data_IF_125842501160
#
_entry.id   IF_125842501160
#
_cell.length_a   1.000
_cell.length_b   1.000
_cell.length_c   1.000
_cell.angle_alpha   90.00
_cell.angle_beta   90.00
_cell.angle_gamma   90.00
#
_symmetry.space_group_name_H-M   'P 1'
#
loop_
_entity.id
_entity.type
_entity.pdbx_description
1 polymer ?
#
# COMPACT_ATOMS: atom_id res chain seq x y z
N UNK A 1 1.46 0.51 -7.45
CA UNK A 1 2.40 0.07 -8.38
C UNK A 1 3.02 -1.23 -7.47
N UNK A 2 3.28 -1.22 -6.50
CA UNK A 2 4.01 -1.79 -5.63
C UNK A 2 3.04 -2.97 -5.34
N UNK A 3 2.17 -2.45 -4.40
CA UNK A 3 0.82 -3.09 -4.12
C UNK A 3 0.33 -4.62 -4.96
N UNK A 4 0.45 -3.44 -6.34
CA UNK A 4 -0.43 -4.47 -7.28
C UNK A 4 0.74 -5.41 -7.73
N UNK A 5 2.13 -5.44 -8.10
CA UNK A 5 3.11 -6.49 -8.08
C UNK A 5 3.31 -7.43 -7.17
N UNK A 6 3.14 -7.05 -5.80
CA UNK A 6 3.43 -8.24 -4.62
C UNK A 6 1.91 -8.90 -4.38
N UNK A 7 0.93 -8.50 -4.58
CA UNK A 7 -0.38 -9.52 -5.09
C UNK A 7 0.09 -10.38 -5.89
N UNK A 8 0.53 -10.16 -7.29
CA UNK A 8 0.50 -10.79 -8.28
C UNK A 8 1.78 -11.84 -8.15
N UNK A 9 2.76 -11.46 -7.21
CA UNK A 9 3.89 -12.43 -6.81
C UNK A 9 3.46 -13.37 -6.51
N UNK A 10 2.52 -12.84 -4.70
CA UNK A 10 2.33 -13.81 -3.22
C UNK A 10 1.54 -14.95 -4.20
N UNK A 11 0.55 -14.61 -5.53
CA UNK A 11 -0.21 -15.70 -6.33
C UNK A 11 0.42 -16.74 -6.89
N UNK A 12 1.65 -16.10 -7.51
CA UNK A 12 2.36 -16.86 -8.73
C UNK A 12 3.11 -18.00 -7.31
N UNK A 13 3.30 -17.58 -6.33
CA UNK A 13 4.28 -18.13 -5.39
C UNK A 13 3.57 -19.20 -4.34
N UNK A 14 2.50 -19.13 -4.45
CA UNK A 14 1.46 -19.52 -3.24
C UNK A 14 0.45 -20.05 -3.63
N UNK A 15 -0.07 -21.98 -3.50
CA UNK A 15 -1.04 -22.76 -3.99
C UNK A 15 -1.73 -22.76 -2.69
N UNK A 16 -3.06 -23.18 -2.61
CA UNK A 16 -3.71 -22.09 -2.59
C UNK A 16 -3.47 -20.52 -2.29
N UNK A 17 -4.03 -19.68 -2.93
CA UNK A 17 -3.70 -18.60 -2.03
C UNK A 17 -4.92 -17.30 -2.48
N UNK A 18 -4.85 -16.67 -1.25
CA UNK A 18 -6.21 -15.89 -1.14
C UNK A 18 -5.47 -14.26 -1.26
N UNK A 19 -5.73 -13.22 -1.57
CA UNK A 19 -4.66 -11.57 -1.96
C UNK A 19 -6.38 -10.92 -1.22
N UNK A 20 -6.21 -9.96 -0.72
CA UNK A 20 -7.14 -9.22 -0.03
C UNK A 20 -6.77 -7.74 -0.25
N UNK A 21 -6.65 -6.56 -0.74
CA UNK A 21 -6.56 -5.69 -1.15
C UNK A 21 -7.40 -4.61 -0.82
N UNK A 22 -6.97 -3.98 0.42
CA UNK A 22 -7.99 -2.81 0.86
C UNK A 22 -7.19 -1.43 0.77
N UNK A 23 -8.15 -0.44 0.38
CA UNK A 23 -8.19 0.80 0.15
C UNK A 23 -9.08 1.49 0.76
N UNK A 24 -8.46 2.85 1.45
CA UNK A 24 -10.09 3.67 1.63
C UNK A 24 -11.18 4.35 0.99
N UNK A 25 -10.72 4.14 -0.38
CA UNK A 25 -11.80 4.66 -1.69
C UNK A 25 -11.96 3.71 -2.72
N UNK A 26 -13.04 3.52 -3.36
CA UNK A 26 -13.35 2.73 -4.73
C UNK A 26 -12.31 3.07 -5.29
N UNK A 27 -12.29 4.35 -5.70
CA UNK A 27 -11.07 4.80 -6.65
C UNK A 27 -9.61 4.23 -6.16
N UNK A 28 -9.05 4.41 -4.62
CA UNK A 28 -7.55 4.01 -4.40
C UNK A 28 -7.52 2.49 -5.40
N UNK A 29 -8.55 1.83 -4.71
CA UNK A 29 -8.84 0.25 -5.04
C UNK A 29 -8.83 -0.19 -6.76
N UNK A 30 -10.02 0.08 -7.29
CA UNK A 30 -10.10 0.58 -8.63
C UNK A 30 -9.35 0.59 -9.86
N UNK A 31 -9.16 1.82 -9.63
CA UNK A 31 -8.58 2.81 -10.60
C UNK A 31 -7.36 2.81 -10.47
N UNK A 32 -6.45 2.66 -8.87
CA UNK A 32 -5.03 2.53 -8.99
C UNK A 32 -4.41 0.98 -8.99
N UNK A 33 -5.13 0.66 -7.95
CA UNK A 33 -4.31 -0.54 -7.60
C UNK A 33 -4.47 -1.39 -9.10
N UNK A 34 -5.63 -1.74 -8.79
CA UNK A 34 -6.33 -2.46 -9.92
C UNK A 34 -5.96 -2.54 -11.33
N UNK A 35 -6.40 -0.84 -11.77
CA UNK A 35 -5.36 -0.73 -13.09
C UNK A 35 -3.78 -0.88 -13.33
N UNK A 36 -2.68 -0.64 -12.50
CA UNK A 36 -1.53 -1.00 -12.40
C UNK A 36 -1.38 -2.89 -12.03
N UNK A 37 -2.40 -3.54 -11.60
CA UNK A 37 -2.39 -4.81 -11.71
C UNK A 37 -2.74 -5.37 -12.83
N UNK A 38 -3.72 -4.68 -13.77
CA UNK A 38 -4.45 -5.74 -15.03
C UNK A 38 -2.71 -5.21 -16.19
N UNK A 39 -2.20 -3.85 -15.81
CA UNK A 39 -1.09 -3.81 -16.98
C UNK A 39 -0.02 -4.43 -16.29
N UNK A 40 0.40 -4.50 -15.19
CA UNK A 40 1.03 -5.81 -14.95
C UNK A 40 0.79 -7.35 -15.41
N UNK A 41 -0.34 -7.89 -15.11
CA UNK A 41 -0.66 -9.17 -15.71
C UNK A 41 -0.57 -8.93 -17.30
N UNK A 42 -0.92 -8.17 -18.11
CA UNK A 42 -0.86 -8.27 -19.67
C UNK A 42 0.35 -7.99 -20.06
N UNK A 43 1.52 -7.40 -18.96
CA UNK A 43 2.66 -7.03 -19.24
C UNK A 43 3.97 -7.85 -19.13
N UNK A 44 3.27 -9.04 -18.76
CA UNK A 44 4.06 -10.02 -17.89
C UNK A 44 4.62 -11.27 -19.15
N UNK A 45 6.23 -10.80 -18.61
CA UNK A 45 6.62 -12.18 -19.80
C UNK A 45 6.19 -13.74 -19.50
N UNK A 46 5.89 -13.97 -17.97
CA UNK A 46 5.10 -15.25 -18.38
C UNK A 46 3.71 -15.20 -18.14
N UNK A 47 3.02 -16.28 -18.55
CA UNK A 47 1.71 -16.44 -18.24
C UNK A 47 1.21 -16.62 -17.03
N UNK A 48 0.60 -15.19 -16.48
CA UNK A 48 0.08 -15.80 -14.91
C UNK A 48 -1.06 -16.79 -14.59
N UNK A 49 -1.41 -17.23 -15.28
CA UNK A 49 -2.52 -17.81 -15.65
C UNK A 49 -4.01 -16.75 -14.79
N UNK A 50 -5.16 -17.90 -15.09
CA UNK A 50 -6.43 -17.23 -14.42
C UNK A 50 -6.95 -15.77 -15.35
N UNK A 51 -7.90 -15.31 -14.85
CA UNK A 51 -8.41 -14.42 -15.55
C UNK A 51 -8.55 -12.80 -14.56
N UNK A 52 -8.11 -12.00 -15.52
CA UNK A 52 -8.06 -10.46 -14.73
C UNK A 52 -9.55 -9.79 -15.03
N UNK A 53 -10.44 -9.89 -14.17
CA UNK A 53 -11.97 -8.98 -14.71
C UNK A 53 -12.00 -7.80 -14.51
N UNK A 54 -13.08 -6.75 -15.03
CA UNK A 54 -12.91 -5.51 -15.12
C UNK A 54 -13.20 -5.18 -13.67
N UNK A 55 -14.12 -5.86 -12.96
CA UNK A 55 -13.93 -5.33 -11.34
C UNK A 55 -12.63 -5.56 -10.51
N UNK A 56 -12.54 -5.29 -9.70
CA UNK A 56 -11.09 -5.52 -9.08
C UNK A 56 -11.28 -6.95 -8.22
N UNK A 57 -10.96 -8.21 -8.81
CA UNK A 57 -10.80 -9.05 -9.19
C UNK A 57 -10.09 -9.68 -9.88
N UNK A 58 -9.29 -10.78 -9.69
CA UNK A 58 -8.38 -11.81 -10.49
C UNK A 58 -8.44 -13.06 -9.57
N UNK A 59 -8.87 -14.24 -10.68
CA UNK A 59 -8.98 -15.66 -10.38
C UNK A 59 -8.78 -16.58 -11.49
N UNK A 60 -8.20 -17.46 -10.54
CA UNK A 60 -7.56 -18.31 -11.23
C UNK A 60 -8.44 -20.02 -11.03
N UNK A 61 -9.01 -19.86 -10.00
CA UNK A 61 -9.75 -20.90 -9.35
C UNK A 61 -10.68 -20.24 -7.62
N UNK A 62 -11.78 -21.01 -7.89
CA UNK A 62 -12.44 -20.49 -6.59
C UNK A 62 -11.98 -20.58 -5.06
N UNK A 63 -10.30 -21.22 -4.99
CA UNK A 63 -9.57 -21.08 -4.16
C UNK A 63 -8.22 -20.26 -4.19
N UNK A 64 -8.23 -20.03 -5.33
CA UNK A 64 -7.41 -19.10 -5.75
C UNK A 64 -7.39 -17.96 -6.31
N UNK A 65 -7.30 -16.83 -5.99
CA UNK A 65 -7.71 -15.64 -6.27
C UNK A 65 -7.44 -14.28 -5.22
N UNK A 66 -7.34 -13.20 -6.17
CA UNK A 66 -7.08 -11.54 -5.77
C UNK A 66 -8.47 -10.48 -5.75
N UNK A 67 -9.09 -9.77 -4.53
CA UNK A 67 -10.12 -9.20 -4.50
C UNK A 67 -9.69 -7.81 -3.70
N UNK A 68 -10.70 -6.67 -4.44
CA UNK A 68 -10.34 -5.61 -3.89
C UNK A 68 -11.31 -5.29 -3.54
N UNK A 69 -11.04 -4.38 -2.10
CA UNK A 69 -12.26 -3.91 -1.43
C UNK A 69 -11.50 -2.26 -0.88
N UNK A 70 -13.02 -1.50 -0.94
CA UNK A 70 -12.93 -0.03 -0.15
C UNK A 70 -13.77 -0.28 1.11
N UNK A 71 -13.07 0.70 1.92
CA UNK A 71 -13.61 1.02 3.23
C UNK A 71 -14.91 2.03 3.00
N UNK A 72 -15.01 2.54 2.33
CA UNK A 72 -16.13 3.46 1.93
C UNK A 72 -17.49 2.63 1.86
N UNK A 73 -17.31 1.67 1.86
CA UNK A 73 -18.79 0.88 1.88
C UNK A 73 -18.67 -0.21 2.60
N UNK A 74 -19.92 -0.30 3.48
CA UNK A 74 -20.43 -1.56 4.07
C UNK A 74 -19.31 -2.50 3.59
N UNK A 75 -18.40 -3.20 4.47
CA UNK A 75 -17.46 -4.05 4.01
C UNK A 75 -17.73 -5.33 4.84
N UNK A 76 -17.81 -6.65 3.97
CA UNK A 76 -18.05 -7.65 4.88
C UNK A 76 -17.20 -8.35 4.43
N UNK A 77 -15.71 -8.31 5.47
CA UNK A 77 -14.09 -8.79 5.32
C UNK A 77 -14.55 -10.35 5.50
N UNK A 78 -15.56 -10.54 6.07
CA UNK A 78 -15.82 -12.15 6.51
C UNK A 78 -15.76 -13.28 5.58
N UNK A 79 -15.11 -14.28 6.07
CA UNK A 79 -15.07 -15.20 4.97
C UNK A 79 -13.77 -15.67 3.80
N UNK A 80 -12.78 -14.89 4.05
CA UNK A 80 -11.87 -14.96 3.45
C UNK A 80 -10.93 -16.07 4.09
N UNK A 81 -10.73 -17.99 4.08
CA UNK A 81 -9.90 -18.36 4.42
C UNK A 81 -9.00 -19.04 3.44
N UNK A 82 -7.73 -19.03 3.86
CA UNK A 82 -6.77 -19.66 3.11
C UNK A 82 -5.45 -19.73 3.72
N UNK A 83 -4.60 -21.23 3.84
CA UNK A 83 -3.19 -21.16 4.35
C UNK A 83 -2.53 -20.21 4.13
N UNK A 84 -2.67 -19.59 2.80
CA UNK A 84 -1.70 -18.72 2.09
C UNK A 84 -2.52 -17.23 1.74
N UNK A 85 -3.30 -16.50 3.06
CA UNK A 85 -3.93 -15.49 3.02
C UNK A 85 -2.82 -14.26 3.02
N UNK A 86 -2.88 -13.34 1.98
CA UNK A 86 -2.11 -12.14 2.07
C UNK A 86 -3.29 -11.08 2.18
N UNK A 87 -3.29 -9.86 3.21
CA UNK A 87 -4.41 -9.06 3.15
C UNK A 87 -2.70 -7.81 3.05
N UNK A 88 -3.60 -6.88 1.57
CA UNK A 88 -3.09 -5.61 1.58
C UNK A 88 -3.37 -4.81 1.80
N UNK A 89 -3.37 -3.54 2.65
CA UNK A 89 -4.32 -2.24 2.66
C UNK A 89 -3.11 -1.11 2.43
N UNK A 90 -3.46 -0.36 1.56
CA UNK A 90 -3.00 0.99 0.93
C UNK A 90 -3.70 1.70 1.44
N UNK A 91 -2.79 2.93 1.10
CA UNK A 91 -3.12 4.35 2.45
C UNK A 91 -3.31 4.13 3.77
N UNK A 92 -3.14 3.23 4.71
CA UNK A 92 -3.43 2.85 5.52
C UNK A 92 -3.46 3.70 7.09
N UNK A 93 -2.75 4.65 6.54
CA UNK A 93 -2.80 6.05 7.96
C UNK A 93 -4.93 6.45 6.96
N UNK A 94 -5.25 6.24 6.41
CA UNK A 94 -6.82 6.84 6.16
C UNK A 94 -7.46 5.46 6.39
N UNK A 95 -7.26 4.77 6.78
CA UNK A 95 -8.42 3.37 7.05
C UNK A 95 -8.36 3.30 8.60
N UNK A 96 -10.17 3.22 8.66
CA UNK A 96 -10.24 3.16 10.29
C UNK A 96 -9.61 1.92 11.13
N UNK A 97 -9.17 2.04 11.88
CA UNK A 97 -8.67 1.07 12.85
C UNK A 97 -9.89 -0.18 13.13
N UNK A 98 -11.04 -0.08 12.87
CA UNK A 98 -11.79 -0.73 13.06
C UNK A 98 -11.93 -2.40 12.09
N UNK A 99 -11.39 -1.82 10.74
CA UNK A 99 -11.00 -2.57 9.37
C UNK A 99 -10.13 -2.91 9.54
N UNK A 100 -9.18 -2.66 10.34
CA UNK A 100 -7.64 -3.42 10.26
C UNK A 100 -7.67 -4.45 11.64
N UNK A 101 -8.78 -4.15 12.46
CA UNK A 101 -8.70 -5.09 13.56
C UNK A 101 -9.73 -6.14 13.05
N UNK A 102 -10.85 -5.96 11.63
CA UNK A 102 -11.78 -6.90 11.33
C UNK A 102 -10.59 -7.88 10.35
N UNK A 103 -9.87 -6.95 9.79
CA UNK A 103 -8.96 -7.86 8.80
C UNK A 103 -7.80 -8.55 9.81
N UNK A 104 -7.36 -8.35 10.79
CA UNK A 104 -6.70 -8.87 11.80
C UNK A 104 -7.66 -10.39 12.34
N UNK A 105 -8.34 -10.56 12.23
CA UNK A 105 -9.04 -11.23 12.79
C UNK A 105 -9.58 -12.95 11.62
N UNK A 106 -9.27 -12.38 10.30
CA UNK A 106 -9.23 -13.18 9.52
C UNK A 106 -7.61 -14.40 9.18
N UNK A 107 -7.08 -13.67 10.28
CA UNK A 107 -5.47 -14.23 10.84
C UNK A 107 -4.82 -14.46 9.18
N UNK A 108 -4.51 -13.65 8.47
CA UNK A 108 -3.88 -13.37 7.50
C UNK A 108 -2.49 -14.20 7.62
N UNK A 109 -2.07 -14.96 6.80
CA UNK A 109 -0.29 -15.46 6.88
C UNK A 109 0.56 -14.23 6.78
N UNK A 110 0.25 -13.35 6.03
CA UNK A 110 0.75 -12.21 5.90
C UNK A 110 -0.15 -10.86 5.55
N UNK A 111 0.36 -9.66 5.93
CA UNK A 111 -0.19 -8.55 6.28
C UNK A 111 1.25 -7.10 5.33
N UNK A 112 0.60 -6.74 4.51
CA UNK A 112 1.43 -5.49 3.92
C UNK A 112 0.59 -4.34 4.42
N UNK A 113 1.11 -3.13 5.20
CA UNK A 113 0.36 -1.90 5.22
C UNK A 113 1.28 -0.88 4.49
N UNK A 114 0.52 0.29 3.65
CA UNK A 114 1.54 0.95 2.97
C UNK A 114 0.69 2.45 3.31
N UNK A 115 1.86 3.59 3.32
CA UNK A 115 0.47 4.59 3.64
C UNK A 115 1.79 5.61 3.65
N UNK A 116 1.16 6.96 3.98
CA UNK A 116 2.38 8.29 4.28
C UNK A 116 2.05 7.92 5.70
N UNK A 117 3.44 8.71 6.40
CA UNK A 117 3.58 9.30 8.28
C UNK A 117 2.42 9.99 8.02
N UNK A 118 1.06 10.80 7.91
CA UNK A 118 0.38 11.00 8.05
C UNK A 118 -0.48 10.46 9.62
N UNK A 119 -0.38 10.28 10.18
CA UNK A 119 -1.49 9.45 11.31
C UNK A 119 -0.48 9.53 12.69
N UNK A 120 -1.46 9.72 13.71
CA UNK A 120 -0.77 10.14 14.98
C UNK A 120 -1.14 8.73 16.17
N UNK A 121 -2.43 8.08 15.08
CA UNK A 121 -2.69 6.78 16.11
C UNK A 121 -3.41 5.63 15.47
N UNK A 122 -3.34 4.33 15.92
CA UNK A 122 -3.83 3.53 15.43
C UNK A 122 -2.33 2.31 14.61
N UNK A 123 -2.92 1.66 14.25
CA UNK A 123 -2.18 0.10 13.83
C UNK A 123 -0.78 0.71 12.95
N UNK A 124 -1.12 1.84 12.15
CA UNK A 124 0.00 1.85 11.48
C UNK A 124 1.22 2.90 11.66
N UNK A 125 0.78 3.49 12.66
CA UNK A 125 1.53 4.58 13.58
C UNK A 125 1.80 3.63 14.27
N UNK A 126 1.50 2.65 15.29
CA UNK A 126 2.02 1.88 16.28
C UNK A 126 3.18 0.99 15.81
N UNK A 127 3.01 0.66 14.45
CA UNK A 127 3.63 -0.33 14.10
C UNK A 127 5.46 0.54 13.91
N UNK A 128 5.17 1.61 13.38
CA UNK A 128 6.63 2.65 13.77
C UNK A 128 7.31 2.96 15.31
N UNK A 129 6.17 3.28 16.46
CA UNK A 129 5.95 3.42 17.49
C UNK A 129 6.33 3.21 18.81
N UNK A 130 6.05 2.03 18.34
CA UNK A 130 5.98 0.79 19.55
C UNK A 130 5.06 -0.47 19.70
N UNK A 131 5.11 -0.83 18.38
CA UNK A 131 4.50 -2.71 17.60
C UNK A 131 4.58 -3.27 18.24
N UNK A 132 6.33 -3.22 18.61
CA UNK A 132 6.93 -4.46 18.85
C UNK A 132 7.50 -5.24 17.41
N UNK A 133 8.14 -6.20 17.99
CA UNK A 133 8.20 -7.71 17.27
C UNK A 133 7.31 -7.54 15.83
N UNK A 134 6.48 -7.09 15.36
CA UNK A 134 5.14 -7.93 14.85
C UNK A 134 5.13 -7.20 13.34
N UNK A 135 6.00 -6.28 13.48
CA UNK A 135 5.96 -5.15 11.90
C UNK A 135 6.99 -5.24 11.83
N UNK A 136 7.98 -5.46 10.38
CA UNK A 136 9.27 -4.72 10.12
C UNK A 136 8.34 -4.17 9.07
N UNK A 137 9.09 -2.65 9.81
CA UNK A 137 8.88 -1.23 9.16
C UNK A 137 10.19 -0.95 8.24
N UNK A 138 9.64 0.15 7.20
CA UNK A 138 10.24 0.40 6.03
C UNK A 138 10.12 1.99 5.83
N UNK A 139 11.01 2.36 6.00
CA UNK A 139 11.02 3.99 5.93
C UNK A 139 11.38 4.37 4.44
N UNK A 140 10.50 4.88 3.20
CA UNK A 140 11.12 5.01 2.14
C UNK A 140 11.28 6.60 2.28
N UNK A 141 12.56 7.33 2.20
CA UNK A 141 12.54 8.85 2.27
C UNK A 141 12.55 9.37 0.52
N UNK A 142 12.07 10.66 -0.20
CA UNK A 142 12.42 11.45 -1.40
C UNK A 142 13.99 11.03 -1.68
N UNK A 143 14.78 11.24 -0.98
CA UNK A 143 16.10 11.30 -0.97
C UNK A 143 16.61 9.62 -1.17
N UNK A 144 15.86 9.33 -0.97
CA UNK A 144 16.49 7.44 -0.82
C UNK A 144 16.06 6.93 -2.40
N UNK A 145 15.33 8.22 -3.22
CA UNK A 145 15.06 7.88 -4.90
C UNK A 145 15.72 7.61 -5.44
N UNK A 146 16.22 6.60 -6.91
CA UNK A 146 17.21 6.99 -7.95
C UNK A 146 17.20 8.50 -8.64
N UNK A 147 16.19 8.98 -8.18
CA UNK A 147 16.55 10.15 -9.35
C UNK A 147 16.99 11.24 -8.25
N UNK A 148 17.29 11.19 -6.93
CA UNK A 148 18.03 11.77 -6.00
C UNK A 148 18.98 12.00 -5.97
N UNK A 149 19.62 10.19 -5.57
CA UNK A 149 20.46 9.75 -5.46
C UNK A 149 21.81 10.11 -6.78
N UNK A 150 21.27 9.85 -7.75
CA UNK A 150 21.91 9.98 -9.63
C UNK A 150 21.86 11.15 -9.67
N UNK A 151 20.84 12.16 -9.57
CA UNK A 151 20.72 13.65 -9.93
C UNK A 151 20.22 13.67 -11.52
N UNK A 152 19.77 12.25 -12.06
CA UNK A 152 18.99 11.91 -12.80
C UNK A 152 17.75 11.77 -13.11
N UNK A 153 16.93 12.23 -14.13
CA UNK A 153 15.69 11.69 -14.21
C UNK A 153 15.59 9.72 -14.68
N UNK A 154 16.19 9.21 -13.92
CA UNK A 154 16.46 7.76 -14.19
C UNK A 154 14.62 6.84 -14.21
N UNK A 155 13.79 7.78 -13.52
CA UNK A 155 12.58 7.04 -13.64
C UNK A 155 11.27 8.20 -13.53
N UNK A 156 11.08 8.29 -14.88
CA UNK A 156 9.82 9.61 -15.40
C UNK A 156 8.93 9.71 -14.29
N UNK A 157 8.76 10.44 -13.89
CA UNK A 157 7.67 10.71 -13.15
C UNK A 157 8.00 10.96 -11.56
N UNK A 158 8.83 10.03 -10.96
CA UNK A 158 9.89 10.09 -9.58
C UNK A 158 10.20 11.61 -9.52
N UNK A 159 9.73 11.90 -8.20
CA UNK A 159 10.42 13.16 -7.22
C UNK A 159 12.15 12.86 -7.61
N UNK A 160 12.24 14.08 -7.60
CA UNK A 160 13.44 14.52 -8.20
C UNK A 160 14.23 15.64 -7.20
N UNK A 161 15.62 15.88 -7.72
CA UNK A 161 16.27 17.45 -5.91
C UNK A 161 15.49 18.30 -6.61
N UNK A 162 15.16 18.73 -7.96
CA UNK A 162 14.32 20.02 -7.92
C UNK A 162 12.89 20.24 -6.92
N UNK A 163 11.97 19.02 -7.23
CA UNK A 163 10.80 19.15 -6.52
C UNK A 163 11.32 18.97 -4.66
N UNK A 164 12.12 18.52 -4.55
CA UNK A 164 12.59 18.42 -2.99
C UNK A 164 12.67 20.16 -2.35
N UNK A 165 13.58 20.49 -3.07
CA UNK A 165 13.93 22.11 -2.86
C UNK A 165 12.67 22.75 -3.36
N UNK A 166 12.05 22.78 -3.99
CA UNK A 166 10.89 23.33 -4.22
C UNK A 166 9.77 22.72 -3.30
N UNK A 167 9.55 21.96 -2.31
CA UNK A 167 8.68 21.61 -0.84
C UNK A 167 9.53 22.48 -0.37
N UNK A 168 10.75 22.05 0.20
CA UNK A 168 11.46 22.73 1.25
C UNK A 168 11.28 23.96 1.19
N UNK A 169 11.43 25.15 0.59
CA UNK A 169 11.38 26.36 0.09
C UNK A 169 9.74 26.71 0.74
N UNK A 170 8.58 26.31 -0.04
CA UNK A 170 7.51 26.07 -0.01
C UNK A 170 6.42 25.74 1.65
N UNK A 171 7.28 24.75 2.02
CA UNK A 171 6.60 24.30 2.96
C UNK A 171 7.62 24.40 4.27
N UNK A 172 8.67 24.54 4.21
CA UNK A 172 9.53 24.50 5.30
C UNK A 172 10.23 23.37 5.67
N UNK A 173 11.60 22.89 5.62
CA UNK A 173 11.69 21.45 6.64
C UNK A 173 11.10 20.90 7.81
N UNK A 174 10.76 21.44 8.57
CA UNK A 174 10.46 21.43 9.87
C UNK A 174 9.02 21.10 10.02
N UNK A 175 7.89 21.64 8.82
CA UNK A 175 6.51 21.26 8.63
C UNK A 175 6.62 20.08 8.68
N UNK A 176 5.10 19.59 9.20
CA UNK A 176 4.57 17.70 9.34
C UNK A 176 4.56 17.67 7.32
N UNK A 177 4.14 18.12 6.73
CA UNK A 177 3.90 18.29 5.70
C UNK A 177 5.16 17.57 4.60
N UNK A 178 6.35 18.46 5.46
CA UNK A 178 7.53 17.74 4.99
C UNK A 178 8.48 17.22 5.37
N UNK A 179 8.49 16.61 6.61
CA UNK A 179 8.28 16.04 7.69
C UNK A 179 7.61 14.24 6.68
N UNK A 180 6.62 14.13 6.42
CA UNK A 180 5.94 12.96 6.30
C UNK A 180 5.76 12.54 4.94
N UNK A 181 6.05 13.75 3.49
CA UNK A 181 6.04 13.53 2.58
C UNK A 181 7.02 13.43 1.78
N UNK A 182 8.21 14.25 2.65
CA UNK A 182 9.79 14.32 2.00
C UNK A 182 10.50 13.38 2.29
N UNK A 183 10.44 13.14 3.78
CA UNK A 183 11.16 12.22 5.04
C UNK A 183 10.91 10.95 5.01
N UNK A 184 9.52 11.11 5.24
CA UNK A 184 8.56 9.72 4.95
C UNK A 184 8.86 9.47 6.45
N UNK A 185 8.44 10.08 7.26
CA UNK A 185 9.15 10.21 8.80
C UNK A 185 7.47 10.60 9.40
N UNK A 186 7.29 10.31 10.27
CA UNK A 186 6.03 10.78 11.49
C UNK A 186 6.44 12.26 11.72
N UNK A 187 5.79 13.06 11.53
CA UNK A 187 6.12 14.43 11.96
C UNK A 187 5.79 14.35 14.00
N UNK A 188 6.17 15.15 14.40
CA UNK A 188 5.67 15.24 16.02
C UNK A 188 4.34 15.69 16.40
N UNK A 189 4.53 16.69 15.30
CA UNK A 189 2.90 17.32 15.65
C UNK A 189 2.10 17.71 13.99
N UNK A 190 0.95 16.98 13.84
CA UNK A 190 0.15 16.86 12.61
C UNK A 190 -0.54 18.14 12.32
N UNK A 191 -0.85 19.02 13.54
CA UNK A 191 -1.16 20.07 14.06
C UNK A 191 -1.18 21.71 12.78
N UNK A 192 0.76 21.32 12.32
CA UNK A 192 1.10 22.25 11.87
C UNK A 192 0.79 21.93 10.24
N UNK A 193 -0.18 21.02 9.30
CA UNK A 193 0.01 20.74 8.37
C UNK A 193 -1.20 21.58 7.28
N UNK A 194 -1.80 22.72 7.68
CA UNK A 194 -2.93 22.72 7.25
C UNK A 194 -2.61 24.77 6.86
#
# INVERSE_FOLDING_TARGET
>A
WMSARIMLWWQMVNYPAITVVIGPTHRQVSDIVWKEARSAYRESRFPLGGYMKQTARWEVDDRHYAVGFATDNDMNIQGFHSPNLLVIITEAHNVDQAHIDAVKRLNPSRMLLTGNAFADAGEFFEAFHGGGDMYKTIEISAFDTPNVITGENVIPGMVGREQIDERRKEWGEESALYVASVLGQFPDNLEDSI
#
